data_IF_018669148288
#
_entry.id   IF_018669148288
#
_cell.length_a   1.000
_cell.length_b   1.000
_cell.length_c   1.000
_cell.angle_alpha   90.00
_cell.angle_beta   90.00
_cell.angle_gamma   90.00
#
_symmetry.space_group_name_H-M   'P 1'
#
loop_
_entity.id
_entity.type
_entity.pdbx_description
1 polymer ?
#
# COMPACT_ATOMS: atom_id res chain seq x y z
N UNK A 1 -22.08 7.52 14.84
CA UNK A 1 -22.68 7.56 13.66
C UNK A 1 -22.92 6.01 13.62
N UNK A 2 -22.26 5.49 13.72
CA UNK A 2 -21.81 4.20 12.96
C UNK A 2 -23.27 3.21 13.57
N UNK A 3 -23.99 3.71 15.30
CA UNK A 3 -24.84 3.18 15.79
C UNK A 3 -26.29 4.02 14.87
N UNK A 4 -26.39 5.03 14.29
CA UNK A 4 -27.32 5.81 13.66
C UNK A 4 -28.24 5.15 12.35
N UNK A 5 -29.36 5.30 12.26
CA UNK A 5 -29.90 4.84 11.18
C UNK A 5 -29.94 5.49 9.90
N UNK A 6 -28.89 5.48 9.39
CA UNK A 6 -28.09 5.88 7.79
C UNK A 6 -28.42 4.81 6.76
N UNK A 7 -28.24 5.84 5.67
CA UNK A 7 -28.27 5.10 4.25
C UNK A 7 -26.69 5.10 4.16
N UNK A 8 -26.59 4.01 3.27
CA UNK A 8 -25.11 3.69 2.98
C UNK A 8 -24.46 5.04 2.43
N UNK A 9 -24.93 5.54 1.20
CA UNK A 9 -24.27 7.39 1.13
C UNK A 9 -24.14 8.23 2.21
N UNK A 10 -25.28 8.40 3.17
CA UNK A 10 -25.23 9.52 4.68
C UNK A 10 -23.98 8.76 5.67
N UNK A 11 -23.63 7.27 5.56
CA UNK A 11 -22.63 6.77 6.55
C UNK A 11 -21.10 7.19 6.01
N UNK A 12 -21.06 7.32 4.72
CA UNK A 12 -19.59 7.40 4.15
C UNK A 12 -19.22 8.79 4.12
N UNK A 13 -20.49 9.52 3.65
CA UNK A 13 -20.64 11.11 3.54
C UNK A 13 -20.21 11.33 5.12
N UNK A 14 -20.78 11.19 6.31
CA UNK A 14 -20.46 11.24 7.25
C UNK A 14 -19.30 11.03 7.82
N UNK A 15 -18.56 10.15 7.91
CA UNK A 15 -17.52 9.63 8.00
C UNK A 15 -15.87 10.06 7.49
N UNK A 16 -16.41 10.33 5.97
CA UNK A 16 -15.08 10.88 5.21
C UNK A 16 -14.28 12.42 5.89
N UNK A 17 -15.62 13.05 6.99
CA UNK A 17 -15.05 14.02 7.91
C UNK A 17 -13.95 13.32 8.74
N UNK A 18 -13.68 12.51 8.93
CA UNK A 18 -12.87 11.74 10.35
C UNK A 18 -11.78 11.50 9.34
N UNK A 19 -10.71 11.20 10.29
CA UNK A 19 -9.14 10.42 9.79
C UNK A 19 -9.63 9.21 9.90
N UNK A 20 -8.91 8.35 9.28
CA UNK A 20 -9.37 6.69 9.17
C UNK A 20 -8.85 6.25 10.39
N UNK A 21 -7.80 6.60 10.76
CA UNK A 21 -7.75 6.09 12.22
C UNK A 21 -8.64 6.00 13.61
N UNK A 22 -9.37 7.40 13.39
CA UNK A 22 -10.43 7.52 14.60
C UNK A 22 -11.47 6.66 13.92
N UNK A 23 -12.11 6.36 12.64
CA UNK A 23 -12.93 5.41 12.31
C UNK A 23 -12.70 3.81 12.56
N UNK A 24 -11.13 3.86 12.60
CA UNK A 24 -10.82 2.30 12.97
C UNK A 24 -11.32 2.07 14.56
N UNK A 25 -10.73 3.29 15.46
CA UNK A 25 -10.99 2.94 16.74
C UNK A 25 -12.36 3.07 17.36
N UNK A 26 -13.52 3.97 16.64
CA UNK A 26 -14.32 3.92 16.93
C UNK A 26 -15.47 2.48 16.28
N UNK A 27 -14.45 1.53 15.09
CA UNK A 27 -15.28 0.31 14.74
C UNK A 27 -14.92 -0.49 15.44
N UNK A 28 -13.46 -0.54 16.37
CA UNK A 28 -13.25 -1.52 17.22
C UNK A 28 -14.07 -1.47 18.15
N UNK A 29 -14.90 -0.48 18.61
CA UNK A 29 -15.80 -0.54 20.05
C UNK A 29 -16.67 -1.11 19.61
N UNK A 30 -17.28 -1.49 18.66
CA UNK A 30 -18.43 -2.21 17.71
C UNK A 30 -18.54 -3.95 18.47
N UNK A 31 -19.59 -4.17 18.61
CA UNK A 31 -19.88 -5.57 18.76
C UNK A 31 -19.51 -6.26 17.13
N UNK A 32 -19.49 -7.20 16.94
CA UNK A 32 -19.75 -8.34 15.86
C UNK A 32 -20.85 -8.30 15.22
N UNK A 33 -21.99 -8.33 15.54
CA UNK A 33 -23.47 -7.62 15.35
C UNK A 33 -23.67 -6.14 14.62
N UNK A 34 -23.24 -5.10 14.93
CA UNK A 34 -23.21 -3.76 14.88
C UNK A 34 -22.15 -4.16 13.18
N UNK A 35 -20.56 -4.54 13.31
CA UNK A 35 -19.84 -4.33 12.26
C UNK A 35 -20.43 -5.27 11.14
N UNK A 36 -21.01 -6.41 11.48
CA UNK A 36 -21.81 -7.22 10.17
C UNK A 36 -22.88 -6.79 9.32
N UNK A 37 -23.41 -5.26 10.48
CA UNK A 37 -24.43 -4.69 9.92
C UNK A 37 -23.52 -3.15 9.03
N UNK A 38 -22.72 -3.11 8.77
CA UNK A 38 -21.97 -2.20 8.64
C UNK A 38 -21.65 -2.44 7.90
N UNK A 39 -21.09 -3.55 7.06
CA UNK A 39 -19.64 -3.95 6.19
C UNK A 39 -20.13 -3.84 4.76
N UNK A 40 -21.81 -4.37 4.65
CA UNK A 40 -22.54 -3.49 3.35
C UNK A 40 -23.42 -2.55 3.20
N UNK A 41 -22.32 -1.61 3.92
CA UNK A 41 -23.14 -0.22 3.71
C UNK A 41 -22.04 0.82 3.34
N UNK A 42 -20.45 0.34 4.18
CA UNK A 42 -19.37 0.78 3.90
C UNK A 42 -18.86 0.55 2.44
N UNK A 43 -19.03 -0.75 1.77
CA UNK A 43 -18.63 -1.21 1.64
C UNK A 43 -17.34 -2.00 1.49
N UNK A 44 -16.62 -2.62 0.26
CA UNK A 44 -15.22 -2.77 0.44
C UNK A 44 -14.14 -2.03 0.92
N UNK A 45 -14.03 -0.75 -0.15
CA UNK A 45 -12.96 -0.25 0.00
C UNK A 45 -12.73 0.81 1.41
N UNK A 46 -13.81 1.17 2.01
CA UNK A 46 -13.82 1.63 3.22
C UNK A 46 -13.76 0.66 4.19
N UNK A 47 -13.89 -0.54 4.32
CA UNK A 47 -13.93 -1.36 4.80
C UNK A 47 -12.11 -1.63 4.86
N UNK A 48 -11.38 -2.09 3.57
CA UNK A 48 -9.94 -2.24 3.61
C UNK A 48 -9.42 -0.77 3.92
N UNK A 49 -9.70 0.29 4.07
CA UNK A 49 -9.16 1.35 4.75
C UNK A 49 -9.26 1.66 6.28
N UNK A 50 -10.47 0.99 6.77
CA UNK A 50 -10.26 0.50 8.06
C UNK A 50 -9.41 -0.26 8.56
N UNK A 51 -9.16 -1.26 8.01
CA UNK A 51 -8.69 -2.53 8.27
C UNK A 51 -7.07 -2.12 8.38
N UNK A 52 -6.30 -1.72 7.09
CA UNK A 52 -5.29 -0.84 7.60
C UNK A 52 -4.54 0.03 8.82
N UNK A 53 -6.24 0.68 9.58
CA UNK A 53 -5.53 0.58 10.94
C UNK A 53 -5.94 0.19 12.04
N UNK A 54 -6.00 -1.20 11.79
CA UNK A 54 -6.48 -2.27 13.02
C UNK A 54 -5.01 -3.23 13.13
N UNK A 55 -4.81 -3.36 14.23
CA UNK A 55 -3.99 -3.96 14.67
C UNK A 55 -3.50 -5.85 14.66
N UNK A 56 -5.26 -6.60 14.32
CA UNK A 56 -5.08 -7.24 14.14
C UNK A 56 -6.29 -7.56 12.90
N UNK A 57 -6.68 -7.58 12.39
CA UNK A 57 -7.58 -7.36 10.85
C UNK A 57 -8.37 -8.49 10.55
N UNK A 58 -7.36 -9.68 10.68
CA UNK A 58 -7.48 -11.04 10.42
C UNK A 58 -9.13 -11.31 10.87
N UNK A 59 -8.95 -10.92 12.69
CA UNK A 59 -10.11 -11.15 13.05
C UNK A 59 -11.69 -10.76 12.60
N UNK A 60 -11.53 -9.84 11.78
CA UNK A 60 -12.36 -9.38 11.35
C UNK A 60 -12.76 -9.50 9.81
N UNK A 61 -11.63 -9.43 9.21
CA UNK A 61 -11.53 -10.76 7.91
C UNK A 61 -12.63 -11.41 8.00
N UNK A 62 -12.18 -12.58 9.03
CA UNK A 62 -13.03 -13.92 9.66
C UNK A 62 -14.54 -13.37 9.71
N UNK A 63 -15.18 -12.10 10.26
CA UNK A 63 -16.34 -11.80 10.14
C UNK A 63 -17.15 -11.85 8.99
N UNK A 64 -16.43 -11.69 7.98
CA UNK A 64 -17.15 -11.76 6.01
C UNK A 64 -17.17 -12.63 5.43
N UNK A 65 -18.02 -13.24 4.89
CA UNK A 65 -17.98 -14.78 3.59
C UNK A 65 -17.07 -13.79 2.68
N UNK A 66 -16.53 -15.23 2.29
CA UNK A 66 -15.51 -15.30 1.33
C UNK A 66 -15.41 -14.85 0.25
N UNK A 67 -16.41 -13.89 -0.38
CA UNK A 67 -16.79 -12.97 -1.35
C UNK A 67 -16.73 -11.89 -0.81
N UNK A 68 -16.65 -11.64 -0.19
CA UNK A 68 -16.74 -10.16 1.01
C UNK A 68 -15.05 -9.84 1.24
N UNK A 69 -14.88 -11.09 1.86
CA UNK A 69 -13.32 -10.82 2.58
C UNK A 69 -12.66 -10.81 0.89
N UNK A 70 -12.29 -11.52 0.14
CA UNK A 70 -11.88 -11.11 -1.16
C UNK A 70 -11.82 -10.22 -2.06
N UNK A 71 -12.99 -9.47 -1.76
CA UNK A 71 -12.89 -8.01 -2.03
C UNK A 71 -12.80 -6.99 -1.49
N UNK A 72 -12.50 -7.17 -0.37
CA UNK A 72 -11.77 -6.39 1.00
C UNK A 72 -10.30 -6.42 0.82
N UNK A 73 -9.45 -7.60 0.69
CA UNK A 73 -8.27 -8.03 -0.22
C UNK A 73 -7.46 -7.11 -1.54
N UNK A 74 -8.91 -7.04 -2.19
CA UNK A 74 -7.83 -6.42 -3.47
C UNK A 74 -8.46 -4.81 -3.36
N UNK A 75 -8.56 -4.45 -2.33
CA UNK A 75 -8.65 -2.78 -1.37
C UNK A 75 -7.88 -2.83 -0.78
N UNK A 76 -6.78 -3.83 -0.85
CA UNK A 76 -5.91 -3.32 0.71
C UNK A 76 -4.44 -3.45 -0.01
N UNK A 77 -3.59 -2.33 0.50
CA UNK A 77 -2.18 -2.57 -0.33
C UNK A 77 -1.78 -4.15 -0.12
N UNK A 78 -0.68 -4.29 -0.92
CA UNK A 78 -0.71 -5.62 -1.14
C UNK A 78 -0.02 -6.60 0.27
N UNK A 79 1.29 -5.67 0.74
CA UNK A 79 1.56 -6.13 2.23
C UNK A 79 0.58 -6.32 3.20
N UNK A 80 -0.31 -5.38 2.85
CA UNK A 80 -1.23 -5.79 4.22
C UNK A 80 -2.24 -6.61 4.05
N UNK A 81 -2.26 -7.07 2.47
CA UNK A 81 -3.04 -8.06 2.19
C UNK A 81 -2.36 -9.26 2.77
N UNK A 82 -0.96 -9.36 2.87
CA UNK A 82 -0.25 -10.50 2.77
C UNK A 82 -0.18 -11.00 4.55
N UNK A 83 0.23 -9.67 4.99
CA UNK A 83 0.06 -9.89 6.47
C UNK A 83 -1.31 -10.43 7.14
N UNK A 84 -2.42 -10.11 6.69
CA UNK A 84 -3.63 -10.91 6.77
C UNK A 84 -4.30 -11.96 6.66
N UNK A 85 -3.23 -12.40 5.23
CA UNK A 85 -3.43 -13.77 4.85
C UNK A 85 -2.87 -14.47 5.84
N UNK A 86 -1.32 -14.40 6.26
CA UNK A 86 -0.92 -15.04 6.56
C UNK A 86 -1.03 -15.55 7.77
N UNK A 87 -1.83 -15.16 8.75
CA UNK A 87 -2.36 -15.08 9.90
C UNK A 87 -3.81 -16.31 9.47
N UNK A 88 -4.29 -16.93 8.68
CA UNK A 88 -5.09 -17.38 7.92
C UNK A 88 -4.90 -19.33 7.58
N UNK A 89 -5.71 -19.94 8.81
CA UNK A 89 -5.16 -20.88 7.57
C UNK A 89 -5.04 -21.50 6.09
N UNK A 90 -4.56 -22.20 5.96
CA UNK A 90 -3.85 -22.30 4.21
C UNK A 90 -5.04 -22.79 3.56
N UNK A 91 -5.97 -23.48 3.61
CA UNK A 91 -7.29 -23.81 3.05
C UNK A 91 -7.75 -22.40 2.48
N UNK A 92 -8.16 -21.46 3.59
CA UNK A 92 -8.99 -20.18 3.56
C UNK A 92 -7.87 -19.28 2.42
N UNK A 93 -6.54 -19.05 2.87
CA UNK A 93 -5.61 -18.12 2.41
C UNK A 93 -5.63 -18.53 0.64
N UNK A 94 -5.51 -20.05 0.64
CA UNK A 94 -5.32 -21.18 -1.14
C UNK A 94 -7.08 -20.37 -1.89
N UNK A 95 -8.00 -20.41 -0.80
CA UNK A 95 -9.12 -19.64 -1.57
C UNK A 95 -9.34 -18.21 -1.40
N UNK A 96 -9.15 -17.60 -0.93
CA UNK A 96 -9.06 -15.92 -0.90
C UNK A 96 -8.01 -15.54 -1.91
N UNK A 97 -7.04 -15.91 -1.76
CA UNK A 97 -6.18 -15.77 -3.19
C UNK A 97 -6.59 -16.25 -4.65
N UNK A 98 -7.24 -17.00 -5.15
CA UNK A 98 -7.96 -18.01 -5.86
C UNK A 98 -8.85 -17.07 -6.40
N UNK A 99 -9.62 -16.36 -5.47
CA UNK A 99 -10.54 -15.48 -5.99
C UNK A 99 -10.13 -14.04 -6.09
N UNK A 100 -9.14 -13.69 -6.47
CA UNK A 100 -8.44 -12.17 -6.56
C UNK A 100 -8.35 -12.02 -8.25
N UNK A 101 -8.36 -11.05 -8.76
CA UNK A 101 -7.75 -10.91 -10.07
C UNK A 101 -6.13 -11.51 -9.84
N UNK A 102 -5.76 -11.65 -11.67
CA UNK A 102 -4.89 -11.95 -11.60
C UNK A 102 -3.29 -11.22 -11.04
N UNK A 103 -3.32 -9.81 -11.44
CA UNK A 103 -2.99 -9.15 -10.70
C UNK A 103 -2.34 -9.10 -9.18
N UNK A 104 -3.55 -8.96 -8.40
CA UNK A 104 -3.51 -9.22 -6.90
C UNK A 104 -2.77 -10.01 -6.74
N UNK A 105 -3.40 -11.12 -7.43
CA UNK A 105 -3.05 -12.60 -6.75
C UNK A 105 -1.40 -12.91 -6.91
N UNK A 106 -0.55 -12.19 -8.44
CA UNK A 106 0.45 -12.34 -8.80
C UNK A 106 1.53 -11.19 -7.58
N UNK A 107 0.97 -10.36 -7.22
CA UNK A 107 1.77 -9.72 -6.25
C UNK A 107 1.89 -10.07 -4.76
N UNK A 108 0.76 -10.30 -4.18
CA UNK A 108 0.79 -11.29 -2.64
C UNK A 108 1.40 -12.70 -3.13
N UNK A 109 1.38 -13.33 -3.93
CA UNK A 109 2.33 -14.35 -4.31
C UNK A 109 4.04 -14.26 -3.97
N UNK A 110 4.20 -13.17 -5.25
CA UNK A 110 5.57 -12.58 -5.14
C UNK A 110 5.91 -12.34 -3.86
N UNK A 111 5.35 -11.44 -2.66
CA UNK A 111 5.56 -10.78 -1.58
C UNK A 111 6.11 -11.65 -0.63
N UNK A 112 4.60 -13.10 -0.57
CA UNK A 112 4.86 -14.29 0.05
C UNK A 112 5.78 -15.31 -0.43
N UNK A 113 6.66 -14.93 -1.57
CA UNK A 113 8.33 -15.68 -2.11
C UNK A 113 9.17 -15.38 -1.39
N UNK A 114 9.72 -13.90 -0.42
CA UNK A 114 10.59 -13.61 0.02
C UNK A 114 10.50 -14.37 1.70
N UNK A 115 11.65 -13.80 2.39
CA UNK A 115 11.45 -14.53 3.29
C UNK A 115 11.45 -13.33 4.94
N UNK A 116 11.11 -13.39 5.55
CA UNK A 116 10.27 -12.47 6.33
C UNK A 116 11.39 -11.58 7.00
N UNK A 117 12.56 -11.48 7.12
CA UNK A 117 13.30 -10.37 7.65
C UNK A 117 14.22 -10.08 5.75
N UNK A 118 13.08 -10.27 4.83
CA UNK A 118 13.96 -9.48 3.76
C UNK A 118 12.83 -8.47 3.54
N UNK A 119 13.80 -7.47 2.30
CA UNK A 119 13.08 -6.08 2.78
C UNK A 119 11.82 -6.35 1.43
N UNK A 120 11.45 -7.75 0.15
CA UNK A 120 10.69 -7.89 -0.34
C UNK A 120 9.68 -8.06 0.44
N UNK A 121 9.40 -8.23 2.08
CA UNK A 121 8.52 -9.00 2.49
C UNK A 121 7.24 -7.53 3.19
N UNK A 122 8.43 -6.47 2.88
CA UNK A 122 7.85 -5.05 3.28
C UNK A 122 7.05 -4.65 2.66
N UNK A 123 7.07 -4.74 1.08
CA UNK A 123 6.81 -3.69 0.05
C UNK A 123 5.52 -4.11 -0.54
N UNK A 124 5.28 -2.70 -0.61
CA UNK A 124 3.80 -2.35 -1.15
C UNK A 124 3.78 -2.19 -3.16
N UNK A 125 3.14 -2.40 -3.29
CA UNK A 125 3.23 -2.68 -5.73
C UNK A 125 1.89 -1.40 -5.87
N UNK A 126 1.84 -0.80 -4.84
CA UNK A 126 0.84 0.74 -4.88
C UNK A 126 1.67 1.75 -5.25
N UNK A 127 1.84 1.61 -6.12
CA UNK A 127 2.73 3.12 -6.82
C UNK A 127 2.90 3.27 -8.42
N UNK A 128 2.95 4.68 -8.12
CA UNK A 128 2.98 5.20 -9.63
C UNK A 128 4.07 5.10 -10.29
N UNK A 129 4.28 4.35 -11.64
CA UNK A 129 5.35 4.49 -12.57
C UNK A 129 5.69 5.47 -13.73
N UNK A 130 6.18 6.02 -14.33
CA UNK A 130 6.57 6.51 -15.40
C UNK A 130 7.60 6.25 -16.61
N UNK A 131 7.45 6.45 -17.73
CA UNK A 131 8.90 5.90 -18.56
C UNK A 131 10.03 7.14 -18.68
N UNK A 132 10.90 7.33 -18.94
CA UNK A 132 12.27 8.71 -18.79
C UNK A 132 11.81 9.14 -20.02
N UNK A 133 11.30 8.65 -21.13
CA UNK A 133 10.89 9.09 -22.39
C UNK A 133 9.16 10.31 -22.41
N UNK A 134 8.84 10.69 -21.81
CA UNK A 134 7.42 10.83 -21.89
C UNK A 134 8.05 12.25 -22.22
N UNK A 135 6.88 13.11 -22.23
CA UNK A 135 6.95 14.72 -22.07
C UNK A 135 6.27 14.95 -20.31
N UNK A 136 6.66 16.16 -19.55
CA UNK A 136 5.96 16.42 -18.88
C UNK A 136 4.17 16.63 -18.81
N UNK A 137 3.64 16.56 -19.90
CA UNK A 137 2.05 16.70 -20.40
C UNK A 137 1.81 15.16 -20.12
N UNK A 138 2.70 14.10 -20.96
CA UNK A 138 2.43 13.08 -21.18
C UNK A 138 2.54 12.00 -19.55
N UNK A 139 3.34 12.48 -19.22
CA UNK A 139 4.05 11.91 -17.71
C UNK A 139 2.35 12.72 -16.76
N UNK A 140 2.24 13.46 -16.34
CA UNK A 140 1.01 14.14 -15.55
C UNK A 140 -0.33 13.37 -16.44
N UNK A 141 -0.57 13.18 -17.82
CA UNK A 141 -1.44 12.45 -18.02
C UNK A 141 -1.66 10.63 -17.75
N UNK A 142 -0.58 10.35 -17.73
CA UNK A 142 0.23 8.79 -16.64
C UNK A 142 -0.47 8.65 -16.07
N UNK A 143 0.18 9.56 -14.87
CA UNK A 143 -0.48 9.71 -13.68
C UNK A 143 -1.55 9.94 -13.07
N UNK A 144 -2.37 10.98 -13.96
CA UNK A 144 -3.97 10.91 -13.54
C UNK A 144 -4.54 9.52 -13.95
N UNK A 145 -3.82 8.63 -14.68
CA UNK A 145 -4.59 7.66 -15.25
C UNK A 145 -4.17 6.38 -13.88
N UNK A 146 -2.83 6.32 -13.62
CA UNK A 146 -3.11 5.74 -11.70
C UNK A 146 -3.47 6.05 -10.87
N UNK A 147 -3.91 7.24 -10.68
CA UNK A 147 -3.92 7.90 -9.20
C UNK A 147 -5.18 7.70 -9.30
N UNK A 148 -5.83 6.94 -9.76
CA UNK A 148 -6.94 6.52 -9.24
C UNK A 148 -7.09 4.75 -8.93
N UNK A 149 -5.87 4.32 -9.10
CA UNK A 149 -6.06 2.81 -8.69
C UNK A 149 -4.66 2.97 -7.52
N UNK A 150 -4.18 3.76 -7.13
CA UNK A 150 -2.80 3.71 -6.47
C UNK A 150 -3.24 4.95 -5.52
N UNK A 151 -2.48 5.00 -4.09
CA UNK A 151 -2.35 6.14 -3.18
C UNK A 151 -1.11 7.00 -3.11
N UNK A 152 -0.17 6.02 -3.66
CA UNK A 152 1.27 6.54 -2.86
C UNK A 152 1.81 7.50 -4.15
N UNK A 153 0.87 8.31 -4.40
CA UNK A 153 1.12 9.25 -5.64
C UNK A 153 2.26 10.82 -4.82
N UNK A 154 2.71 10.93 -4.12
CA UNK A 154 3.66 11.93 -3.42
C UNK A 154 4.66 11.71 -4.38
N UNK A 155 5.81 10.33 -4.71
CA UNK A 155 6.62 10.18 -5.56
C UNK A 155 6.48 9.09 -6.67
N UNK A 156 6.47 9.86 -7.78
CA UNK A 156 6.47 9.24 -8.83
C UNK A 156 7.76 8.40 -9.26
N UNK A 157 7.93 6.81 -9.76
CA UNK A 157 9.14 6.59 -9.92
C UNK A 157 9.31 6.79 -11.52
N UNK A 158 10.27 6.75 -11.74
CA UNK A 158 10.51 7.10 -13.41
C UNK A 158 11.59 5.28 -13.92
N UNK A 159 11.28 5.34 -14.96
CA UNK A 159 11.63 4.41 -15.36
C UNK A 159 12.49 4.52 -16.53
N UNK A 160 13.92 3.30 -17.22
CA UNK A 160 13.84 3.73 -18.52
C UNK A 160 13.80 2.81 -19.04
N UNK A 161 13.80 2.72 -20.65
CA UNK A 161 13.02 1.73 -21.95
C UNK A 161 13.39 0.02 -21.71
N UNK A 162 14.58 0.27 -20.83
CA UNK A 162 14.54 -1.29 -20.41
C UNK A 162 13.73 -1.84 -19.17
N UNK A 163 12.85 -1.32 -18.47
CA UNK A 163 11.97 -1.01 -16.90
C UNK A 163 13.12 -1.51 -15.74
N UNK A 164 14.64 -0.76 -16.22
CA UNK A 164 14.84 -0.48 -14.67
C UNK A 164 14.89 0.73 -14.20
N UNK A 165 14.86 1.01 -12.84
CA UNK A 165 15.09 2.17 -12.20
C UNK A 165 15.58 3.25 -12.64
N UNK A 166 14.94 4.53 -13.48
CA UNK A 166 15.96 5.45 -13.40
C UNK A 166 16.23 7.01 -12.41
N UNK A 167 15.25 6.57 -11.69
CA UNK A 167 14.93 8.07 -11.07
C UNK A 167 13.76 8.10 -10.05
N UNK A 168 13.23 9.13 -9.46
CA UNK A 168 12.16 9.61 -8.99
C UNK A 168 11.88 10.85 -9.34
N UNK A 169 10.94 11.74 -8.53
CA UNK A 169 10.04 13.03 -9.22
C UNK A 169 9.49 13.23 -7.87
N UNK A 170 9.46 14.10 -7.41
CA UNK A 170 8.35 14.57 -6.35
C UNK A 170 7.14 15.21 -6.98
N UNK A 171 6.19 14.85 -6.52
CA UNK A 171 4.65 14.82 -7.46
C UNK A 171 4.78 16.33 -7.74
N UNK A 172 5.03 17.39 -6.77
CA UNK A 172 4.71 18.53 -6.35
C UNK A 172 5.62 19.25 -7.89
N UNK A 173 7.35 19.05 -8.08
CA UNK A 173 7.92 19.64 -8.73
C UNK A 173 7.22 19.14 -10.60
N UNK A 174 6.61 17.94 -10.30
CA UNK A 174 5.86 17.56 -11.75
C UNK A 174 4.85 18.44 -12.18
N UNK A 175 4.01 18.83 -10.98
CA UNK A 175 2.65 19.64 -10.99
C UNK A 175 3.06 21.17 -11.27
N UNK A 176 4.70 21.57 -10.91
CA UNK A 176 4.88 23.16 -11.18
C UNK A 176 5.82 23.31 -12.26
N UNK A 177 6.40 21.86 -12.97
CA UNK A 177 6.97 22.12 -14.30
C UNK A 177 6.59 22.71 -14.99
N UNK A 178 7.07 23.63 -15.45
CA UNK A 178 6.60 24.87 -16.81
C UNK A 178 6.44 23.96 -18.39
N UNK A 179 5.59 24.03 -19.43
CA UNK A 179 5.95 23.76 -20.70
C UNK A 179 6.61 23.44 -21.37
N UNK A 180 7.61 22.85 -21.93
CA UNK A 180 8.88 22.76 -22.54
C UNK A 180 10.28 22.44 -21.44
N UNK A 181 9.69 22.11 -20.23
CA UNK A 181 10.38 21.52 -19.38
C UNK A 181 11.21 19.73 -19.42
N UNK A 182 12.39 19.68 -19.85
CA UNK A 182 12.51 18.64 -20.02
C UNK A 182 12.71 17.47 -18.34
N UNK A 183 11.71 15.97 -18.64
CA UNK A 183 11.85 15.11 -17.32
C UNK A 183 12.88 15.06 -16.63
N UNK A 184 14.47 14.68 -17.76
CA UNK A 184 15.47 14.82 -16.86
C UNK A 184 16.12 16.10 -16.32
N UNK A 185 15.23 17.11 -16.15
CA UNK A 185 15.56 18.02 -15.62
C UNK A 185 15.23 18.12 -14.04
N UNK A 186 13.85 17.24 -13.75
CA UNK A 186 13.60 17.45 -12.83
C UNK A 186 13.12 16.25 -12.23
N UNK A 187 14.34 14.54 -12.72
CA UNK A 187 14.62 13.26 -11.84
C UNK A 187 15.62 13.56 -11.00
N UNK A 188 15.10 12.97 -9.95
CA UNK A 188 16.45 13.10 -9.14
C UNK A 188 16.73 11.68 -9.17
N UNK A 189 17.57 11.64 -10.21
CA UNK A 189 18.63 10.24 -10.03
C UNK A 189 19.82 9.62 -9.33
N UNK A 190 19.75 10.18 -8.27
CA UNK A 190 20.00 9.85 -7.23
C UNK A 190 19.25 9.36 -5.39
N UNK A 191 18.48 9.24 -6.24
CA UNK A 191 17.12 9.23 -4.80
C UNK A 191 17.59 7.42 -4.64
N UNK A 192 17.24 7.40 -2.89
CA UNK A 192 17.81 5.86 -2.83
C UNK A 192 16.84 5.22 -3.06
N UNK A 193 17.49 4.11 -2.79
CA UNK A 193 16.73 2.42 -3.18
C UNK A 193 17.05 1.42 -2.23
N UNK A 194 16.46 -0.09 -2.33
CA UNK A 194 16.44 -1.07 -1.56
C UNK A 194 16.98 -2.29 -2.43
N UNK A 195 17.29 -3.33 -2.14
CA UNK A 195 16.90 -4.39 -2.63
C UNK A 195 15.93 -5.09 -2.02
N UNK A 196 15.62 -6.60 -3.16
CA UNK A 196 14.05 -7.31 -2.65
C UNK A 196 14.82 -8.09 -1.52
N UNK A 197 16.30 -8.88 -1.47
CA UNK A 197 16.54 -9.60 -0.87
C UNK A 197 17.13 -9.41 0.67
N UNK A 198 17.84 -7.69 0.04
CA UNK A 198 18.35 -7.72 1.61
C UNK A 198 17.85 -7.09 2.47
N UNK A 199 18.56 -7.60 3.68
CA UNK A 199 17.61 -7.73 4.68
C UNK A 199 17.52 -6.41 5.48
N UNK A 200 16.55 -6.51 6.62
CA UNK A 200 15.53 -5.39 6.90
C UNK A 200 16.43 -4.54 8.17
N UNK A 201 17.15 -5.76 8.86
CA UNK A 201 18.28 -5.07 10.21
C UNK A 201 18.99 -4.33 9.45
N UNK A 202 19.85 -4.45 8.32
CA UNK A 202 20.73 -4.10 7.61
C UNK A 202 20.38 -2.61 7.04
N UNK A 203 19.49 -2.55 6.58
CA UNK A 203 18.77 -1.36 6.11
C UNK A 203 18.43 -0.28 6.89
N UNK A 204 17.33 -0.66 7.43
CA UNK A 204 16.49 0.03 8.22
C UNK A 204 17.05 1.13 8.71
N UNK A 205 18.02 1.40 9.11
CA UNK A 205 18.69 2.91 9.73
C UNK A 205 19.00 3.97 8.72
N UNK A 206 19.48 3.60 7.40
CA UNK A 206 19.66 3.80 6.00
C UNK A 206 18.67 4.55 5.94
N UNK A 207 17.18 3.84 5.85
CA UNK A 207 16.26 4.35 4.73
C UNK A 207 15.98 5.52 5.86
N UNK A 208 15.36 5.20 7.52
CA UNK A 208 15.12 6.41 8.37
C UNK A 208 16.01 7.52 8.37
N UNK A 209 17.29 7.87 7.81
CA UNK A 209 17.88 8.53 7.39
C UNK A 209 17.38 10.10 6.13
N UNK A 210 16.94 8.64 5.13
CA UNK A 210 16.35 9.69 4.28
C UNK A 210 14.96 10.34 4.05
N UNK A 211 14.51 10.03 5.10
CA UNK A 211 13.29 11.03 5.33
C UNK A 211 12.16 10.97 4.16
N UNK A 212 12.65 10.07 3.29
CA UNK A 212 11.43 10.51 1.85
C UNK A 212 10.07 9.54 2.26
N UNK A 213 8.93 9.82 1.61
CA UNK A 213 7.62 9.52 1.84
C UNK A 213 7.67 7.69 1.75
N UNK A 214 8.44 7.50 0.43
CA UNK A 214 8.50 6.12 -0.04
C UNK A 214 10.05 5.72 -0.45
N UNK A 215 10.22 4.48 -0.29
CA UNK A 215 11.53 4.24 -1.11
C UNK A 215 11.24 3.03 -1.87
N UNK A 216 12.19 3.24 -3.46
CA UNK A 216 11.94 1.94 -4.14
C UNK A 216 12.49 0.51 -3.93
N UNK A 217 11.93 -0.49 -3.99
CA UNK A 217 12.29 -1.95 -3.82
C UNK A 217 13.10 -2.46 -5.40
N UNK A 218 14.08 -2.94 -5.95
CA UNK A 218 14.69 -3.40 -6.82
C UNK A 218 15.10 -4.50 -6.76
N UNK A 219 14.90 -4.98 -7.78
CA UNK A 219 15.65 -6.65 -8.13
C UNK A 219 16.86 -6.23 -8.08
N UNK A 220 18.24 -7.39 -8.03
CA UNK A 220 19.45 -7.16 -8.40
C UNK A 220 19.65 -6.55 -9.78
N UNK A 221 18.98 -6.62 -10.64
CA UNK A 221 18.62 -6.04 -11.90
C UNK A 221 18.04 -4.74 -12.22
N UNK A 222 17.78 -4.25 -10.66
CA UNK A 222 17.75 -2.91 -10.73
C UNK A 222 16.04 -2.64 -11.96
N UNK A 223 14.93 -3.56 -11.83
CA UNK A 223 13.68 -3.62 -11.87
C UNK A 223 13.07 -3.28 -10.68
N UNK A 224 12.40 -2.36 -10.81
CA UNK A 224 11.21 -1.89 -9.74
C UNK A 224 10.03 -2.80 -9.44
N UNK A 225 9.84 -3.36 -9.00
CA UNK A 225 8.87 -4.04 -8.12
C UNK A 225 8.13 -3.63 -7.00
N UNK A 226 8.31 -2.99 -6.30
CA UNK A 226 7.66 -2.37 -5.45
C UNK A 226 8.39 -1.30 -4.62
N UNK A 227 7.55 -0.59 -3.15
CA UNK A 227 8.03 0.56 -2.39
C UNK A 227 7.95 -0.10 -1.16
N UNK A 228 8.50 0.74 -0.12
CA UNK A 228 8.20 0.02 1.49
C UNK A 228 7.98 2.03 1.54
N UNK A 229 6.51 2.28 2.11
CA UNK A 229 6.21 3.33 2.74
C UNK A 229 6.61 4.02 4.12
N UNK A 230 6.92 5.67 4.13
CA UNK A 230 7.24 5.74 5.03
C UNK A 230 6.41 4.74 6.80
N UNK A 231 5.04 4.45 6.67
CA UNK A 231 4.52 3.95 7.42
C UNK A 231 4.42 2.19 7.66
N UNK A 232 4.70 1.81 6.80
CA UNK A 232 5.72 0.09 7.03
C UNK A 232 6.62 0.27 8.19
N UNK A 233 7.79 1.11 7.58
CA UNK A 233 8.91 1.49 7.92
C UNK A 233 8.66 2.27 10.03
N UNK A 234 7.79 2.55 10.02
CA UNK A 234 7.20 3.11 11.55
C UNK A 234 6.92 1.69 12.14
N UNK A 235 5.99 1.02 11.75
CA UNK A 235 5.54 -0.25 12.30
C UNK A 235 7.21 -1.19 12.32
N UNK A 236 7.56 -1.48 10.97
CA UNK A 236 9.13 -2.02 11.44
C UNK A 236 9.93 -1.76 13.02
N UNK A 237 10.13 -0.48 12.84
CA UNK A 237 10.75 0.21 13.46
C UNK A 237 10.24 0.18 15.75
N UNK A 238 8.62 -0.20 15.76
CA UNK A 238 7.77 -0.05 16.64
C UNK A 238 8.37 -1.57 17.77
N UNK A 239 7.99 -2.52 16.41
CA UNK A 239 8.11 -4.08 16.61
C UNK A 239 9.80 -4.02 17.17
N UNK A 240 10.82 -3.73 16.08
CA UNK A 240 12.29 -3.73 16.76
C UNK A 240 12.13 -3.09 18.45
N UNK A 241 11.77 -1.94 18.49
CA UNK A 241 12.18 -1.74 19.91
C UNK A 241 11.06 -2.38 20.93
N UNK A 242 9.83 -2.87 20.81
CA UNK A 242 9.02 -3.96 21.43
C UNK A 242 9.84 -4.79 21.83
N UNK A 243 10.73 -5.65 20.73
CA UNK A 243 11.22 -6.79 21.21
C UNK A 243 12.62 -6.38 22.31
N UNK A 244 13.17 -5.48 22.14
CA UNK A 244 14.42 -4.91 22.94
C UNK A 244 13.55 -4.56 24.35
N UNK A 245 12.88 -4.31 24.51
CA UNK A 245 12.29 -4.21 25.96
C UNK A 245 11.59 -5.67 26.91
N UNK A 246 11.42 -6.68 26.31
CA UNK A 246 10.93 -8.10 26.52
C UNK A 246 11.81 -9.40 27.21
#
# INVERSE_FOLDING_TARGET
IFRSPLSAEELRDQISDYHESDIADAFEQLSVEERKKLYPLLGAEWVAEIFSYIEDPDEYLQELNLDQAAKVLSFMDSDDAVDVLDELDDSTQEKLVGMLDEESSHDIKMIQSYEDDEVGSLMTTNFDVIHDTLTIRQAMRELIRQAGENDNISTVYVIDKDNRFYGAIDLKDLIIAREGTLLDDIVSTSYPYVTDHEKIDDCIEQIKDYAEDSIPVLTGEKELIGVITSQDLVEVVDDAMGEDYA
#
